data_IF_153051673525
#
_entry.id   IF_153051673525
#
_cell.length_a   1.000
_cell.length_b   1.000
_cell.length_c   1.000
_cell.angle_alpha   90.00
_cell.angle_beta   90.00
_cell.angle_gamma   90.00
#
_symmetry.space_group_name_H-M   'P 1'
#
loop_
_entity.id
_entity.type
_entity.pdbx_description
1 polymer ?
#
# COMPACT_ATOMS: atom_id res chain seq x y z
N UNK A 1 13.17 -3.68 44.53
CA UNK A 1 11.90 -3.10 43.78
C UNK A 1 11.80 -2.39 42.39
N UNK A 2 13.26 -2.02 43.07
CA UNK A 2 13.22 -0.42 41.65
C UNK A 2 13.70 -1.12 40.55
N UNK A 3 14.59 -2.08 40.38
CA UNK A 3 14.93 -3.36 39.02
C UNK A 3 13.92 -3.42 38.37
N UNK A 4 12.61 -4.23 39.02
CA UNK A 4 11.22 -4.54 38.04
C UNK A 4 10.56 -3.93 37.83
N UNK A 5 10.16 -2.84 38.42
CA UNK A 5 9.45 -1.46 37.84
C UNK A 5 10.23 -0.84 36.67
N UNK A 6 11.95 -0.78 36.59
CA UNK A 6 12.39 -0.47 35.35
C UNK A 6 12.68 -1.16 34.27
N UNK A 7 12.34 -2.85 34.38
CA UNK A 7 12.58 -3.66 33.48
C UNK A 7 10.75 -3.62 32.80
N UNK A 8 10.27 -3.31 33.52
CA UNK A 8 7.95 -3.77 33.11
C UNK A 8 8.04 -2.12 31.80
N UNK A 9 8.70 -0.93 33.00
CA UNK A 9 8.60 0.14 31.67
C UNK A 9 9.12 0.04 30.86
N UNK A 10 10.58 -0.50 30.81
CA UNK A 10 11.68 -0.85 29.69
C UNK A 10 10.08 -1.52 28.12
N UNK A 11 10.09 -2.59 28.54
CA UNK A 11 8.84 -3.26 28.04
C UNK A 11 8.13 -2.94 27.55
N UNK A 12 7.18 -1.95 28.00
CA UNK A 12 5.92 -1.08 27.73
C UNK A 12 6.57 0.02 26.81
N UNK A 13 7.75 0.42 26.96
CA UNK A 13 7.94 1.49 25.94
C UNK A 13 8.89 0.76 24.69
N UNK A 14 9.56 -0.58 24.69
CA UNK A 14 9.78 -1.18 23.29
C UNK A 14 8.64 -1.54 22.81
N UNK A 15 7.25 -2.09 23.57
CA UNK A 15 5.81 -2.11 22.81
C UNK A 15 5.24 -1.27 22.68
N UNK A 16 5.45 0.15 22.79
CA UNK A 16 4.78 1.14 22.27
C UNK A 16 5.75 1.97 20.85
N UNK A 17 7.37 1.01 21.04
CA UNK A 17 7.77 1.64 19.68
C UNK A 17 7.49 0.74 18.55
N UNK A 18 6.74 -0.34 18.75
CA UNK A 18 6.64 -1.62 17.93
C UNK A 18 5.69 -1.49 17.05
N UNK A 19 4.31 -0.10 17.74
CA UNK A 19 3.30 -0.39 17.18
C UNK A 19 3.59 0.53 15.34
N UNK A 20 2.75 -0.03 14.67
CA UNK A 20 2.53 -0.46 12.98
C UNK A 20 2.03 1.36 13.05
N UNK A 21 3.02 2.18 12.51
CA UNK A 21 2.23 3.69 11.70
C UNK A 21 1.46 3.52 10.94
N UNK A 22 1.03 2.20 10.42
CA UNK A 22 0.27 2.35 9.10
C UNK A 22 -0.72 1.14 9.44
N UNK A 23 -1.94 1.75 9.96
CA UNK A 23 -3.17 0.88 10.37
C UNK A 23 -4.26 1.52 9.16
N UNK A 24 -5.40 0.14 9.78
CA UNK A 24 -6.65 0.81 9.20
C UNK A 24 -7.78 1.71 9.40
N UNK A 25 -7.83 3.04 9.14
CA UNK A 25 -8.71 3.97 9.34
C UNK A 25 -10.29 4.11 9.25
N UNK A 26 -11.48 4.75 9.94
CA UNK A 26 -12.40 4.85 9.65
C UNK A 26 -12.36 6.31 8.69
N UNK A 27 -11.60 6.89 8.85
CA UNK A 27 -11.60 7.82 7.53
C UNK A 27 -12.01 7.72 6.01
N UNK A 28 -13.00 8.65 5.71
CA UNK A 28 -13.45 8.37 4.63
C UNK A 28 -12.24 8.85 3.30
N UNK A 29 -12.68 8.20 2.43
CA UNK A 29 -11.28 8.24 1.31
C UNK A 29 -11.49 9.28 0.36
N UNK A 30 -12.77 9.62 0.09
CA UNK A 30 -13.78 10.68 -0.63
C UNK A 30 -13.22 11.87 0.56
N UNK A 31 -13.54 12.65 1.52
CA UNK A 31 -13.03 13.19 2.35
C UNK A 31 -11.75 13.66 1.87
N UNK A 32 -10.99 12.37 2.99
CA UNK A 32 -9.52 12.56 2.64
C UNK A 32 -8.47 13.17 1.39
N UNK A 33 -9.32 12.55 0.34
CA UNK A 33 -9.04 13.47 -1.19
C UNK A 33 -9.79 14.12 -1.46
N UNK A 34 -10.49 14.40 -1.01
CA UNK A 34 -11.14 16.78 -0.84
C UNK A 34 -9.89 17.42 -0.14
N UNK A 35 -9.94 16.72 1.00
CA UNK A 35 -9.09 17.85 2.22
C UNK A 35 -7.27 17.66 1.78
N UNK A 36 -7.16 16.68 1.69
CA UNK A 36 -5.29 16.41 1.12
C UNK A 36 -4.59 17.02 -0.27
N UNK A 37 -5.32 16.53 -1.07
CA UNK A 37 -5.34 16.97 -2.80
C UNK A 37 -5.90 18.21 -3.03
N UNK A 38 -4.84 19.34 -3.12
CA UNK A 38 -4.82 20.51 -3.45
C UNK A 38 -5.20 20.61 -5.14
N UNK A 39 -4.98 19.82 -5.92
CA UNK A 39 -4.34 19.88 -7.61
C UNK A 39 -5.80 19.04 -8.26
N UNK A 40 -6.77 19.75 -9.08
CA UNK A 40 -7.44 18.77 -9.55
C UNK A 40 -7.30 17.76 -10.69
N UNK A 41 -6.07 17.68 -11.61
CA UNK A 41 -5.88 16.78 -12.26
C UNK A 41 -5.50 15.30 -11.24
N UNK A 42 -4.21 15.79 -10.24
CA UNK A 42 -3.97 14.59 -9.28
C UNK A 42 -4.92 14.30 -8.75
N UNK A 43 -6.53 14.65 -8.18
CA UNK A 43 -7.61 14.02 -7.68
C UNK A 43 -8.27 13.39 -8.75
N UNK A 44 -8.40 14.41 -9.53
CA UNK A 44 -8.68 12.79 -10.80
C UNK A 44 -7.98 12.03 -11.16
N UNK A 45 -6.93 11.73 -11.22
CA UNK A 45 -5.67 11.04 -11.53
C UNK A 45 -6.21 9.72 -10.45
N UNK A 46 -6.07 9.91 -8.71
CA UNK A 46 -6.30 9.37 -7.68
C UNK A 46 -7.76 8.62 -7.70
N UNK A 47 -8.38 9.17 -8.31
CA UNK A 47 -10.34 8.73 -8.55
C UNK A 47 -10.21 7.62 -9.18
N UNK A 48 -9.63 8.17 -10.54
CA UNK A 48 -9.43 6.70 -11.59
C UNK A 48 -9.05 5.62 -11.02
N UNK A 49 -7.60 6.09 -10.49
CA UNK A 49 -6.65 5.13 -9.60
C UNK A 49 -7.24 3.58 -8.40
N UNK A 50 -8.25 4.75 -7.74
CA UNK A 50 -9.29 4.01 -6.54
C UNK A 50 -9.87 2.78 -8.00
N UNK A 51 -10.91 3.37 -8.95
CA UNK A 51 -11.48 2.71 -9.03
C UNK A 51 -10.92 1.48 -10.17
N UNK A 52 -10.03 1.82 -10.28
CA UNK A 52 -8.84 0.65 -11.22
C UNK A 52 -9.04 -0.36 -10.23
N UNK A 53 -8.21 0.39 -9.32
CA UNK A 53 -7.40 -0.91 -8.11
C UNK A 53 -8.73 -1.73 -7.62
N UNK A 54 -9.74 -0.91 -7.48
CA UNK A 54 -10.89 -1.83 -6.72
C UNK A 54 -11.60 -2.88 -7.84
N UNK A 55 -11.60 -2.21 -9.04
CA UNK A 55 -12.05 -3.95 -9.60
C UNK A 55 -10.40 -4.69 -10.63
N UNK A 56 -9.70 -4.62 -10.19
CA UNK A 56 -8.06 -5.46 -9.98
C UNK A 56 -8.69 -6.49 -9.35
N UNK A 57 -8.75 -5.57 -7.32
CA UNK A 57 -8.08 -6.85 -6.69
C UNK A 57 -9.91 -7.06 -5.92
N UNK A 58 -10.97 -6.50 -6.32
CA UNK A 58 -12.22 -6.77 -5.70
C UNK A 58 -12.19 -6.58 -4.53
N UNK A 59 -11.12 -5.40 -3.60
CA UNK A 59 -11.53 -4.59 -3.09
C UNK A 59 -12.25 -3.18 -2.13
N UNK A 60 -12.65 -3.20 -1.70
CA UNK A 60 -13.07 -1.60 -1.39
C UNK A 60 -11.75 -0.52 -1.01
N UNK A 61 -11.41 0.58 -1.62
CA UNK A 61 -10.71 1.49 -1.09
C UNK A 61 -10.86 1.69 0.82
N UNK A 62 -9.62 1.78 1.34
CA UNK A 62 -9.70 2.13 3.00
C UNK A 62 -8.51 2.78 3.01
N UNK A 63 -8.69 3.86 4.15
CA UNK A 63 -7.36 4.81 4.49
C UNK A 63 -6.50 3.63 5.32
N UNK A 64 -5.10 4.17 5.27
CA UNK A 64 -4.04 3.39 6.04
C UNK A 64 -2.86 4.18 6.33
N UNK A 65 -3.11 4.43 7.96
CA UNK A 65 -2.47 6.11 8.52
C UNK A 65 -3.10 7.01 7.95
N UNK A 66 -2.03 8.33 7.84
CA UNK A 66 -2.46 9.38 7.61
C UNK A 66 -3.37 9.75 6.23
N UNK A 67 -2.27 8.92 5.06
CA UNK A 67 -2.36 9.51 3.54
C UNK A 67 -2.31 8.25 2.69
N UNK A 68 -2.38 7.24 3.35
CA UNK A 68 -2.48 5.67 2.03
C UNK A 68 -3.61 4.91 1.92
N UNK A 69 -3.80 5.08 0.64
CA UNK A 69 -5.21 4.37 0.00
C UNK A 69 -5.29 2.84 -0.25
N UNK A 70 -5.44 1.75 0.73
CA UNK A 70 -4.92 0.43 0.43
C UNK A 70 -6.98 -0.35 0.17
N UNK A 71 -5.96 -1.28 -0.69
CA UNK A 71 -6.99 -2.55 -1.27
C UNK A 71 -6.61 -3.59 -0.30
N UNK A 72 -7.57 -4.64 0.50
CA UNK A 72 -6.98 -5.69 0.62
C UNK A 72 -6.55 -5.53 2.29
N UNK A 73 -5.94 -6.37 2.77
CA UNK A 73 -5.16 -6.55 4.14
C UNK A 73 -4.56 -8.10 4.17
N UNK A 74 -3.40 -8.25 4.12
CA UNK A 74 -2.75 -9.12 4.68
C UNK A 74 -2.04 -9.22 6.32
N UNK A 75 -2.10 -10.46 6.97
CA UNK A 75 -1.21 -10.70 8.13
C UNK A 75 0.46 -10.98 7.92
N UNK A 76 1.60 -9.93 8.47
CA UNK A 76 2.79 -10.37 8.51
C UNK A 76 3.32 -10.97 9.74
N UNK A 77 4.22 -11.85 9.41
CA UNK A 77 4.95 -12.06 10.82
C UNK A 77 6.52 -12.00 10.51
N UNK A 78 7.16 -11.15 11.07
CA UNK A 78 8.91 -11.24 10.88
C UNK A 78 9.60 -12.27 11.73
N UNK A 79 10.62 -12.84 11.52
CA UNK A 79 11.36 -13.85 12.09
C UNK A 79 11.48 -12.89 13.71
N UNK A 80 11.98 -11.93 13.67
CA UNK A 80 11.76 -11.19 15.33
C UNK A 80 10.94 -11.29 16.44
N UNK A 81 9.58 -11.88 15.90
CA UNK A 81 8.39 -11.79 16.19
C UNK A 81 7.58 -10.54 15.95
N UNK A 82 8.20 -9.86 14.87
CA UNK A 82 7.65 -8.61 15.00
C UNK A 82 6.01 -8.95 14.07
N UNK A 83 4.64 -8.74 14.27
CA UNK A 83 3.54 -9.03 13.72
C UNK A 83 2.26 -7.58 13.47
N UNK A 84 2.10 -7.51 12.22
CA UNK A 84 1.01 -6.44 11.94
C UNK A 84 0.42 -6.66 10.29
N UNK A 85 -1.11 -5.62 10.16
CA UNK A 85 -1.43 -5.93 8.95
C UNK A 85 -0.72 -5.30 8.28
N UNK A 86 -0.91 -5.22 6.88
CA UNK A 86 -0.58 -3.93 5.78
C UNK A 86 -1.44 -4.24 4.46
N UNK A 87 -1.66 -3.04 3.80
CA UNK A 87 -2.76 -3.39 2.78
C UNK A 87 -1.66 -4.21 1.25
N UNK A 88 -2.56 -5.26 0.95
CA UNK A 88 -1.92 -5.65 -0.43
C UNK A 88 -1.31 -5.33 -1.51
N UNK A 89 -2.14 -3.81 -1.79
CA UNK A 89 -1.66 -2.85 -2.63
C UNK A 89 -2.22 -1.66 -2.34
N UNK A 90 -1.66 -0.61 -2.88
CA UNK A 90 -2.23 1.03 -2.02
C UNK A 90 -1.35 1.63 -2.87
N UNK A 91 -2.05 2.76 -2.61
CA UNK A 91 -1.07 4.11 -3.19
C UNK A 91 -1.44 5.56 -2.33
N UNK A 92 -0.71 6.15 -2.30
CA UNK A 92 -0.65 7.89 -1.45
C UNK A 92 -0.65 8.91 -2.74
N UNK A 93 -1.51 9.45 -2.54
CA UNK A 93 -1.55 10.87 -3.75
C UNK A 93 -0.68 12.22 -2.88
N UNK A 94 0.29 11.70 -2.91
CA UNK A 94 1.44 12.76 -2.12
C UNK A 94 1.08 14.24 -3.02
N UNK A 95 1.93 14.95 -2.50
CA UNK A 95 2.20 16.50 -3.41
C UNK A 95 3.29 16.41 -4.36
N UNK A 96 4.20 15.67 -4.27
CA UNK A 96 5.47 15.84 -5.44
C UNK A 96 4.83 14.59 -6.44
N UNK A 97 4.28 13.79 -6.24
CA UNK A 97 3.89 12.33 -7.17
C UNK A 97 3.13 11.40 -6.30
N UNK A 98 2.36 10.68 -7.25
CA UNK A 98 1.28 9.34 -6.69
C UNK A 98 2.39 8.68 -6.37
N UNK A 99 2.63 7.71 -5.30
CA UNK A 99 3.39 7.01 -4.81
C UNK A 99 2.82 5.63 -4.53
N UNK A 100 3.30 4.46 -5.39
CA UNK A 100 2.55 3.48 -5.76
C UNK A 100 3.15 2.05 -4.79
N UNK A 101 2.73 1.70 -4.65
CA UNK A 101 2.92 0.21 -3.23
C UNK A 101 2.12 -1.05 -3.99
N UNK A 102 2.64 -1.13 -5.05
CA UNK A 102 2.50 -2.49 -6.22
C UNK A 102 3.70 -3.54 -6.49
N UNK A 103 4.85 -3.37 -5.86
CA UNK A 103 5.82 -3.89 -6.12
C UNK A 103 5.99 -5.23 -5.39
N UNK A 104 6.00 -6.23 -6.18
CA UNK A 104 6.58 -7.56 -5.75
C UNK A 104 8.47 -7.95 -6.48
N UNK A 105 9.21 -8.62 -5.67
CA UNK A 105 10.66 -8.87 -6.56
C UNK A 105 10.43 -9.97 -7.33
N UNK A 106 9.50 -9.95 -8.29
CA UNK A 106 9.25 -11.31 -8.98
C UNK A 106 9.80 -11.10 -10.22
N UNK A 107 9.88 -11.29 -11.02
CA UNK A 107 10.64 -11.69 -12.81
C UNK A 107 9.71 -10.99 -13.45
N UNK A 108 8.57 -11.14 -12.91
CA UNK A 108 6.77 -10.87 -13.97
C UNK A 108 6.78 -8.78 -13.77
N UNK A 109 7.11 -8.56 -12.29
CA UNK A 109 7.06 -7.15 -11.87
C UNK A 109 8.16 -6.67 -12.35
N UNK A 110 8.90 -6.93 -12.74
CA UNK A 110 10.65 -6.77 -12.97
C UNK A 110 10.59 -6.13 -14.48
N UNK A 111 9.88 -7.31 -15.41
CA UNK A 111 9.59 -7.05 -16.88
C UNK A 111 8.44 -5.99 -17.12
N UNK A 112 6.93 -5.98 -16.43
CA UNK A 112 6.09 -4.97 -16.38
C UNK A 112 7.20 -3.49 -16.21
N UNK A 113 8.08 -3.78 -15.20
CA UNK A 113 8.34 -2.22 -14.36
C UNK A 113 9.03 -1.82 -15.67
N UNK A 114 10.17 -2.66 -16.87
CA UNK A 114 10.65 -2.17 -17.72
C UNK A 114 10.07 -1.61 -18.69
N UNK A 115 8.61 -1.38 -18.68
CA UNK A 115 7.74 -0.98 -20.07
C UNK A 115 6.77 -0.08 -19.44
N UNK A 116 6.85 0.11 -18.32
CA UNK A 116 5.88 0.95 -17.40
C UNK A 116 5.12 2.07 -17.76
N UNK A 117 6.50 2.91 -18.45
CA UNK A 117 6.38 4.46 -18.70
C UNK A 117 7.16 5.26 -17.82
N UNK A 118 6.55 6.35 -18.00
CA UNK A 118 7.77 7.64 -17.01
C UNK A 118 7.20 7.66 -15.30
N UNK A 119 8.65 6.79 -14.67
CA UNK A 119 8.52 6.59 -13.46
C UNK A 119 9.68 7.08 -12.64
N UNK A 120 10.14 6.77 -11.15
CA UNK A 120 10.69 6.86 -10.51
C UNK A 120 11.00 5.84 -9.32
N UNK A 121 11.33 5.48 -9.13
CA UNK A 121 11.56 4.26 -8.16
C UNK A 121 12.73 4.15 -6.82
N UNK A 122 12.18 3.99 -5.47
CA UNK A 122 12.91 3.95 -4.51
C UNK A 122 12.56 2.61 -3.74
N UNK A 123 13.60 1.95 -3.40
CA UNK A 123 13.05 0.52 -2.66
C UNK A 123 12.09 -0.27 -3.50
N UNK A 124 11.05 0.02 -2.73
CA UNK A 124 9.29 -0.92 -3.31
C UNK A 124 8.78 0.13 -3.58
N UNK A 125 8.76 1.58 -3.69
CA UNK A 125 7.76 2.25 -3.81
C UNK A 125 8.03 3.05 -5.28
N UNK A 126 7.20 3.11 -6.07
CA UNK A 126 7.12 3.53 -7.45
C UNK A 126 6.50 5.10 -7.94
N UNK A 127 6.70 6.40 -8.24
CA UNK A 127 6.66 7.44 -8.09
C UNK A 127 6.26 7.86 -9.58
N UNK A 128 4.86 8.19 -9.77
CA UNK A 128 4.30 8.31 -11.11
C UNK A 128 3.52 9.69 -10.84
N UNK A 129 4.26 10.96 -11.82
CA UNK A 129 3.40 12.41 -11.82
C UNK A 129 2.44 12.36 -12.13
N UNK A 130 1.54 11.65 -13.14
CA UNK A 130 0.16 11.82 -14.24
C UNK A 130 0.33 10.41 -14.12
N UNK A 131 -1.39 9.84 -14.19
CA UNK A 131 -1.53 8.42 -14.37
C UNK A 131 -1.44 8.47 -15.81
N UNK A 132 -1.58 9.26 -16.87
CA UNK A 132 -1.00 9.20 -17.95
C UNK A 132 0.27 8.33 -18.40
N UNK A 133 1.21 8.78 -17.18
CA UNK A 133 2.68 8.72 -17.83
C UNK A 133 3.02 7.17 -17.62
N UNK A 134 2.11 6.44 -17.58
CA UNK A 134 2.17 4.75 -17.29
C UNK A 134 1.01 4.37 -17.79
N UNK A 135 1.77 2.65 -18.30
CA UNK A 135 0.63 2.12 -18.97
C UNK A 135 0.01 0.81 -17.76
N UNK A 136 -1.35 1.24 -17.92
CA UNK A 136 -2.66 0.71 -17.08
C UNK A 136 -2.78 -0.54 -17.48
N UNK A 137 -2.51 -1.29 -18.11
CA UNK A 137 -2.23 -2.64 -18.18
C UNK A 137 -1.29 -3.27 -17.59
N UNK A 138 -0.03 -2.60 -17.48
CA UNK A 138 0.90 -3.43 -16.95
C UNK A 138 0.89 -3.26 -15.53
N UNK A 139 0.88 -1.67 -14.83
CA UNK A 139 0.41 -1.23 -13.79
C UNK A 139 -0.33 -2.61 -13.05
N UNK A 140 -2.01 -2.81 -13.73
CA UNK A 140 -3.16 -4.11 -13.76
C UNK A 140 -1.98 -5.42 -13.32
N UNK A 141 -0.84 -5.71 -13.74
CA UNK A 141 -0.07 -6.97 -13.89
C UNK A 141 0.77 -6.81 -12.87
N UNK A 142 1.16 -5.45 -12.20
CA UNK A 142 2.16 -5.25 -11.38
C UNK A 142 0.92 -5.19 -10.09
N UNK A 143 0.00 -4.75 -9.76
CA UNK A 143 -0.97 -5.38 -9.11
C UNK A 143 -1.46 -6.81 -8.57
N UNK A 144 -1.76 -7.76 -9.83
CA UNK A 144 -1.73 -8.71 -9.67
C UNK A 144 -1.14 -10.09 -9.39
N UNK A 145 0.15 -9.81 -10.09
CA UNK A 145 1.44 -10.02 -9.04
C UNK A 145 1.90 -9.97 -7.29
N UNK A 146 1.69 -8.92 -7.48
CA UNK A 146 1.41 -8.57 -6.02
C UNK A 146 0.81 -9.08 -4.91
N UNK A 147 -0.60 -9.31 -5.61
CA UNK A 147 -1.59 -10.15 -4.67
C UNK A 147 -1.57 -11.18 -4.95
N UNK A 148 -1.14 -11.97 -5.77
CA UNK A 148 -0.38 -13.76 -6.08
C UNK A 148 0.48 -13.80 -4.87
N UNK A 149 1.85 -13.07 -5.32
CA UNK A 149 2.93 -13.54 -4.10
C UNK A 149 2.20 -12.78 -2.86
N UNK A 150 1.71 -12.00 -2.92
CA UNK A 150 1.22 -12.10 -1.32
C UNK A 150 0.43 -12.95 -0.42
N UNK A 151 -0.62 -13.85 -1.37
CA UNK A 151 -1.22 -14.85 -1.53
C UNK A 151 -0.38 -16.23 -1.07
N UNK A 152 0.42 -16.38 -1.68
CA UNK A 152 1.22 -17.54 -1.44
C UNK A 152 1.98 -17.55 -0.16
N UNK A 153 2.59 -16.34 0.39
CA UNK A 153 3.14 -16.64 1.33
C UNK A 153 2.75 -15.69 2.68
N UNK A 154 1.42 -15.00 2.47
CA UNK A 154 0.74 -14.49 3.63
C UNK A 154 -0.84 -15.03 3.81
N UNK A 155 -1.86 -14.73 4.97
CA UNK A 155 -3.16 -14.94 5.17
C UNK A 155 -3.38 -13.26 4.56
N UNK A 156 -4.38 -13.74 3.42
CA UNK A 156 -4.65 -12.16 2.75
C UNK A 156 -5.93 -12.22 2.46
N UNK A 157 -6.65 -10.86 1.93
CA UNK A 157 -8.13 -11.32 1.75
C UNK A 157 -8.12 -10.96 0.43
N UNK A 158 -7.74 -10.88 -0.03
CA UNK A 158 -7.45 -10.32 -1.56
C UNK A 158 -7.17 -11.75 -2.37
N UNK A 159 -8.19 -12.02 -3.48
CA UNK A 159 -8.02 -13.22 -4.54
C UNK A 159 -8.01 -12.82 -5.63
N UNK A 160 -7.05 -12.80 -6.26
CA UNK A 160 -7.57 -12.88 -8.00
C UNK A 160 -8.66 -13.34 -8.66
N UNK A 161 -9.16 -13.11 -9.47
CA UNK A 161 -10.44 -13.40 -10.34
C UNK A 161 -9.98 -14.70 -11.16
N UNK A 162 -10.82 -15.73 -10.49
CA UNK A 162 -10.59 -17.28 -11.20
C UNK A 162 -10.50 -16.79 -12.63
N UNK A 163 -9.88 -17.09 -13.21
CA UNK A 163 -10.20 -17.21 -14.75
C UNK A 163 -10.88 -18.04 -15.20
#
# INVERSE_FOLDING_TARGET
>A
MRKWREKANLHQRLQAMAQNKTTPTTQSVAAFLEAFVDNEAKKADARALIEHMEAWTGETAKMWGPSIIGFGSYHYVYASGHAGDAPVVAFSPRKAALTLYVYSETEKSKAALAQLGKFKMSKACIYVKRLADIDLQLLRLLCEESIRYISEHHACSCRLPQA
#
